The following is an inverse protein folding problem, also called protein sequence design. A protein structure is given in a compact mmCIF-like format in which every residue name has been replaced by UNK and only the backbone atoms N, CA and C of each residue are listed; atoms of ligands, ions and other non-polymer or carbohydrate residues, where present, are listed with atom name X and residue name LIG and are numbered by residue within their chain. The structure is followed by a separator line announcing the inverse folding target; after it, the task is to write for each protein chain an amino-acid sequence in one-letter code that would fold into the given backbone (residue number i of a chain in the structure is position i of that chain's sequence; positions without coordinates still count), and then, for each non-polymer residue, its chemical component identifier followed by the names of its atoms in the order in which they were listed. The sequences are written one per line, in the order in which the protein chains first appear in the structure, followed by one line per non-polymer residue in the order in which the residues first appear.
data_IF_862742340159
#
_entry.id   IF_862742340159
#
_cell.length_a   1.000
_cell.length_b   1.000
_cell.length_c   1.000
_cell.angle_alpha   90.00
_cell.angle_beta   90.00
_cell.angle_gamma   90.00
#
_symmetry.space_group_name_H-M   'P 1'
#
loop_
_entity.id
_entity.type
_entity.pdbx_description
1 polymer ?
#
# COMPACT_ATOMS: atom_id res chain seq x y z
N UNK A 1 25.13 15.02 -1.65
CA UNK A 1 23.65 15.15 -1.06
C UNK A 1 23.28 15.79 0.68
N UNK A 2 22.38 16.46 0.69
CA UNK A 2 21.90 17.61 1.57
C UNK A 2 21.55 16.20 2.72
N UNK A 3 22.48 16.02 3.98
CA UNK A 3 22.52 15.58 5.18
C UNK A 3 20.72 15.87 5.58
N UNK A 4 19.75 15.03 5.81
CA UNK A 4 18.06 15.00 6.31
C UNK A 4 18.58 15.74 7.63
N UNK A 5 17.83 16.93 8.08
CA UNK A 5 17.99 17.22 9.73
C UNK A 5 17.90 15.88 11.01
N UNK A 6 19.32 15.47 11.79
CA UNK A 6 18.82 14.41 12.44
C UNK A 6 17.83 14.61 13.03
N UNK A 7 16.98 13.92 13.30
CA UNK A 7 15.64 13.61 13.92
C UNK A 7 15.84 12.49 14.96
N UNK A 8 15.13 12.90 16.00
CA UNK A 8 15.07 12.03 17.20
C UNK A 8 14.49 10.63 16.80
N UNK A 9 15.08 9.18 16.92
CA UNK A 9 13.95 8.37 16.98
C UNK A 9 12.72 8.22 17.80
N UNK A 10 11.83 7.87 17.37
CA UNK A 10 10.78 7.78 18.01
C UNK A 10 9.45 8.51 18.02
N UNK A 11 9.90 10.22 17.56
CA UNK A 11 9.61 11.00 17.65
C UNK A 11 8.34 11.11 16.74
N UNK A 12 6.90 11.62 16.73
CA UNK A 12 6.23 11.97 15.46
C UNK A 12 6.33 13.59 15.28
N UNK A 13 5.48 13.98 14.17
CA UNK A 13 5.79 15.20 14.00
C UNK A 13 4.69 15.50 12.65
N UNK A 14 3.94 16.38 12.86
CA UNK A 14 2.79 17.29 11.75
C UNK A 14 3.91 17.69 10.81
N UNK A 15 3.58 17.42 9.78
CA UNK A 15 4.54 17.81 8.12
C UNK A 15 3.97 19.15 8.09
N UNK A 16 4.86 19.92 7.26
CA UNK A 16 3.98 21.40 6.34
C UNK A 16 2.65 21.08 5.80
N UNK A 17 2.19 21.49 5.70
CA UNK A 17 0.16 21.83 5.22
C UNK A 17 0.44 20.91 3.65
N UNK A 18 0.11 20.25 2.90
CA UNK A 18 0.19 20.06 1.02
C UNK A 18 -0.53 20.72 0.98
N UNK A 19 0.26 21.42 -0.52
CA UNK A 19 -0.79 22.30 -1.44
C UNK A 19 -1.80 21.31 -1.85
N UNK A 20 -1.83 20.40 -2.09
CA UNK A 20 -3.29 19.58 -2.49
C UNK A 20 -4.08 19.33 -1.04
N UNK A 21 -5.82 19.21 -1.00
CA UNK A 21 -6.23 18.50 0.15
C UNK A 21 -6.14 17.68 0.56
N UNK A 22 -6.29 16.54 1.63
CA UNK A 22 -6.16 15.78 1.92
C UNK A 22 -7.39 14.56 1.47
N UNK A 23 -7.02 13.50 0.95
CA UNK A 23 -7.45 12.67 0.18
C UNK A 23 -7.62 10.93 0.71
N UNK A 24 -8.70 10.26 0.13
CA UNK A 24 -9.03 8.97 0.38
C UNK A 24 -8.32 8.34 -1.13
N UNK A 25 -8.57 7.20 -0.83
CA UNK A 25 -8.00 5.73 -2.39
C UNK A 25 -7.07 6.89 -3.07
N UNK A 26 -5.88 7.89 -2.72
CA UNK A 26 -4.81 8.50 -3.28
C UNK A 26 -4.17 7.38 -3.87
N UNK A 27 -3.13 6.91 -5.21
CA UNK A 27 -2.01 6.64 -5.26
C UNK A 27 -0.73 7.69 -4.19
N UNK A 28 0.36 6.86 -3.45
CA UNK A 28 1.59 7.16 -3.75
C UNK A 28 2.92 6.38 -3.90
N UNK A 29 3.90 6.95 -3.93
CA UNK A 29 5.33 6.27 -4.03
C UNK A 29 6.17 6.88 -3.70
N UNK A 30 7.25 6.36 -2.72
CA UNK A 30 8.50 6.72 -2.75
C UNK A 30 9.54 6.64 -4.00
N UNK A 31 10.13 7.70 -4.18
CA UNK A 31 11.20 8.04 -5.50
C UNK A 31 12.70 7.73 -4.86
N UNK A 32 12.76 7.35 -3.64
CA UNK A 32 14.32 7.31 -3.40
C UNK A 32 14.57 8.86 -2.51
N UNK A 33 13.96 9.72 -3.13
CA UNK A 33 14.23 11.02 -3.19
C UNK A 33 12.84 11.82 -2.48
N UNK A 34 11.79 11.64 -2.76
CA UNK A 34 10.21 12.61 -2.64
C UNK A 34 9.03 11.35 -2.68
N UNK A 35 8.04 11.67 -1.70
CA UNK A 35 7.30 11.00 -1.75
C UNK A 35 5.91 11.65 -2.81
N UNK A 36 5.52 11.18 -3.82
CA UNK A 36 4.33 11.50 -4.93
C UNK A 36 3.58 11.10 -4.49
N UNK A 37 2.63 11.17 -4.56
CA UNK A 37 1.02 11.52 -4.15
C UNK A 37 0.12 11.91 -5.57
N UNK A 38 -0.70 11.18 -5.80
CA UNK A 38 -1.72 11.64 -7.21
C UNK A 38 -3.01 10.75 -6.58
N UNK A 39 -4.01 11.85 -7.34
CA UNK A 39 -5.61 11.26 -7.63
C UNK A 39 -6.24 11.03 -6.47
N UNK A 40 -7.03 10.22 -6.31
CA UNK A 40 -8.00 10.21 -5.12
C UNK A 40 -9.38 10.87 -5.47
N UNK A 41 -9.78 10.89 -4.26
CA UNK A 41 -11.31 11.42 -4.40
C UNK A 41 -11.17 12.39 -2.55
N UNK A 42 -12.04 13.35 -2.73
CA UNK A 42 -11.99 14.51 -1.96
C UNK A 42 -13.95 14.34 -1.41
N UNK A 43 -14.55 14.42 -0.52
CA UNK A 43 -15.47 14.62 -0.83
C UNK A 43 -15.62 16.26 0.28
N UNK A 44 -16.82 16.96 -0.06
CA UNK A 44 -17.86 17.96 0.40
C UNK A 44 -19.10 17.97 0.88
N UNK A 45 -20.17 18.64 1.45
CA UNK A 45 -20.95 18.48 1.91
C UNK A 45 -21.09 19.69 1.07
N UNK A 46 -22.66 19.97 0.28
CA UNK A 46 -23.78 20.91 -0.05
C UNK A 46 -24.88 20.78 0.24
N UNK A 47 -25.16 21.99 0.74
CA UNK A 47 -26.99 21.79 0.99
C UNK A 47 -27.15 23.19 0.22
N UNK A 48 -29.37 22.25 -0.13
CA UNK A 48 -29.73 23.17 -0.48
C UNK A 48 -30.83 24.20 0.64
N UNK A 49 -30.43 24.14 1.47
CA UNK A 49 -31.24 24.47 2.68
C UNK A 49 -31.75 23.55 3.26
N UNK A 50 -32.35 22.64 2.83
CA UNK A 50 -33.28 21.39 3.22
C UNK A 50 -32.46 20.10 3.24
N UNK A 51 -31.96 19.57 2.43
CA UNK A 51 -31.03 18.31 2.54
C UNK A 51 -29.75 18.44 2.55
N UNK A 52 -28.91 17.65 2.79
CA UNK A 52 -27.14 17.88 3.05
C UNK A 52 -26.98 16.79 2.33
N UNK A 53 -26.35 16.43 1.11
CA UNK A 53 -25.60 15.84 0.51
C UNK A 53 -24.00 15.81 0.32
N UNK A 54 -23.71 14.42 0.19
CA UNK A 54 -22.16 14.66 0.08
C UNK A 54 -21.85 14.57 -1.45
N UNK A 55 -21.07 15.34 -1.87
CA UNK A 55 -20.08 15.27 -3.38
C UNK A 55 -18.87 14.65 -3.29
N UNK A 56 -18.33 13.66 -3.79
CA UNK A 56 -17.60 13.32 -3.66
C UNK A 56 -16.67 13.40 -5.13
N UNK A 57 -15.72 14.48 -5.23
CA UNK A 57 -15.08 14.94 -6.22
C UNK A 57 -13.76 13.75 -6.58
N UNK A 58 -13.68 13.29 -7.66
CA UNK A 58 -12.25 13.05 -8.04
C UNK A 58 -10.77 13.89 -8.28
N UNK A 59 -10.04 13.81 -8.04
CA UNK A 59 -9.07 14.63 -8.09
C UNK A 59 -7.91 14.12 -9.28
N UNK A 60 -7.69 14.83 -10.19
CA UNK A 60 -6.44 14.60 -10.95
C UNK A 60 -5.12 15.47 -10.91
N UNK A 61 -5.15 16.00 -10.01
CA UNK A 61 -3.77 16.40 -9.02
C UNK A 61 -2.78 15.91 -8.55
N UNK A 62 -1.53 16.33 -8.07
CA UNK A 62 -0.58 15.45 -7.10
C UNK A 62 0.39 16.69 -6.56
N UNK A 63 0.89 16.11 -5.69
CA UNK A 63 2.09 16.92 -4.47
C UNK A 63 3.19 15.96 -4.56
N UNK A 64 4.61 16.17 -4.62
CA UNK A 64 5.51 15.73 -4.08
C UNK A 64 6.10 16.39 -2.63
N UNK A 65 6.48 15.63 -1.56
CA UNK A 65 6.73 15.91 -0.69
C UNK A 65 8.38 15.42 -0.46
N UNK A 66 9.39 16.42 0.00
CA UNK A 66 10.44 16.20 0.15
C UNK A 66 10.89 16.21 1.74
N UNK A 67 11.69 15.41 2.34
CA UNK A 67 11.90 15.00 3.62
C UNK A 67 13.13 15.46 3.84
N UNK A 68 14.01 15.75 2.91
CA UNK A 68 15.42 16.55 3.31
C UNK A 68 14.61 17.75 3.29
N UNK A 69 14.17 18.84 2.72
CA UNK A 69 13.94 20.12 2.52
C UNK A 69 12.63 20.33 3.83
N UNK A 70 11.69 18.95 4.20
CA UNK A 70 10.50 19.37 4.78
C UNK A 70 9.36 20.11 4.06
N UNK A 71 9.55 19.98 2.47
CA UNK A 71 8.82 20.86 1.05
C UNK A 71 7.71 19.94 0.76
N UNK A 72 6.79 20.15 0.67
CA UNK A 72 6.01 19.94 -0.48
C UNK A 72 6.12 20.94 -1.81
N UNK A 73 5.75 20.47 -3.26
CA UNK A 73 5.51 21.33 -4.31
C UNK A 73 4.45 20.36 -5.12
N UNK A 74 3.85 21.19 -5.70
CA UNK A 74 2.94 20.68 -6.45
C UNK A 74 3.08 19.90 -7.75
N UNK A 75 2.37 18.95 -8.27
CA UNK A 75 2.84 18.07 -9.47
C UNK A 75 2.47 18.71 -10.90
N UNK A 76 3.45 19.07 -12.26
CA UNK A 76 2.91 19.63 -13.17
C UNK A 76 1.36 18.76 -13.48
N UNK A 77 0.42 19.50 -14.50
CA UNK A 77 -0.61 19.12 -14.98
C UNK A 77 -0.78 17.33 -15.34
N UNK A 78 -1.10 16.41 -14.66
CA UNK A 78 -1.17 15.18 -15.36
C UNK A 78 -1.76 15.69 -16.94
N UNK A 79 -1.87 14.86 -17.84
CA UNK A 79 -2.40 13.89 -18.88
C UNK A 79 -3.42 13.10 -18.91
N UNK A 80 -4.01 13.19 -17.38
CA UNK A 80 -5.13 12.17 -16.78
C UNK A 80 -6.28 12.90 -16.31
N UNK A 81 -7.55 11.97 -16.50
CA UNK A 81 -8.58 12.68 -16.26
C UNK A 81 -8.49 12.04 -14.36
N UNK A 82 -9.31 12.93 -13.50
CA UNK A 82 -9.22 12.43 -12.37
C UNK A 82 -10.01 11.04 -11.87
N UNK A 83 -9.38 10.39 -10.61
CA UNK A 83 -9.82 8.94 -10.66
C UNK A 83 -9.40 8.21 -9.19
N UNK A 84 -9.86 7.53 -8.71
CA UNK A 84 -9.86 7.12 -7.55
C UNK A 84 -9.09 5.65 -7.77
N UNK A 85 -7.93 5.11 -7.08
CA UNK A 85 -7.42 3.92 -6.69
C UNK A 85 -6.30 4.20 -8.07
N UNK A 86 -5.60 5.08 -8.42
CA UNK A 86 -4.64 4.93 -9.53
C UNK A 86 -3.62 4.08 -8.61
N UNK A 87 -3.17 3.41 -9.80
CA UNK A 87 -1.72 2.55 -9.57
C UNK A 87 -0.60 3.09 -9.75
N UNK A 88 0.37 3.14 -8.52
CA UNK A 88 1.42 4.19 -8.64
C UNK A 88 2.72 2.86 -8.89
N UNK A 89 3.82 3.24 -9.37
CA UNK A 89 5.01 2.37 -8.91
C UNK A 89 6.02 2.71 -9.51
N UNK A 90 7.08 3.01 -8.77
CA UNK A 90 8.18 3.53 -9.03
C UNK A 90 9.48 2.77 -9.77
N UNK A 91 9.64 3.45 -10.89
CA UNK A 91 10.83 2.37 -11.93
C UNK A 91 12.32 2.53 -11.50
N UNK A 92 12.34 3.44 -10.64
CA UNK A 92 13.69 3.84 -10.44
C UNK A 92 13.95 5.05 -10.99
N UNK A 93 13.90 5.03 -12.01
CA UNK A 93 13.61 7.03 -12.95
C UNK A 93 12.53 7.76 -12.96
N UNK A 94 11.23 6.77 -13.12
CA UNK A 94 9.80 7.37 -13.05
C UNK A 94 8.66 6.96 -12.51
N UNK A 95 7.71 7.57 -12.22
CA UNK A 95 6.56 7.23 -11.32
C UNK A 95 5.62 7.05 -12.21
N UNK A 96 4.96 5.49 -12.82
CA UNK A 96 4.35 5.31 -13.19
C UNK A 96 2.50 5.55 -12.97
N UNK A 97 1.62 5.96 -13.40
CA UNK A 97 0.48 6.37 -12.76
C UNK A 97 -0.21 5.45 -13.60
N UNK A 98 -0.94 4.47 -13.36
CA UNK A 98 -1.94 3.87 -14.63
C UNK A 98 -3.35 3.41 -13.88
N UNK A 99 -4.36 3.22 -14.23
CA UNK A 99 -5.59 2.34 -14.08
C UNK A 99 -6.06 3.16 -13.13
N UNK A 100 -6.74 2.33 -11.99
CA UNK A 100 -7.87 2.94 -11.20
C UNK A 100 -9.07 3.40 -11.52
N UNK A 101 -9.97 3.97 -11.06
CA UNK A 101 -11.36 3.75 -11.46
C UNK A 101 -11.90 5.17 -11.52
N UNK A 102 -12.82 5.33 -12.16
CA UNK A 102 -13.70 7.04 -12.45
C UNK A 102 -15.28 6.48 -12.31
N UNK A 103 -15.92 7.04 -11.24
CA UNK A 103 -17.48 6.70 -11.04
C UNK A 103 -18.45 6.88 -12.06
N UNK A 104 -17.90 7.30 -13.55
CA UNK A 104 -19.19 7.37 -14.79
C UNK A 104 -18.62 6.03 -15.50
N UNK A 105 -17.72 5.27 -15.32
CA UNK A 105 -16.98 3.67 -16.09
C UNK A 105 -17.58 2.97 -14.60
N UNK A 106 -18.02 1.89 -15.52
CA UNK A 106 -18.30 0.85 -14.46
C UNK A 106 -17.02 -0.27 -14.69
N UNK A 107 -16.57 -0.33 -15.42
CA UNK A 107 -15.18 -1.15 -15.86
C UNK A 107 -13.76 -0.10 -15.42
N UNK A 108 -12.56 -0.88 -14.91
CA UNK A 108 -11.78 0.01 -14.78
C UNK A 108 -11.07 0.95 -15.89
N UNK A 109 -10.46 2.05 -15.54
CA UNK A 109 -9.68 2.73 -16.98
C UNK A 109 -8.30 2.12 -17.54
N UNK A 110 -7.99 2.02 -18.84
CA UNK A 110 -7.09 1.52 -19.48
C UNK A 110 -5.23 2.21 -19.80
N UNK A 111 -5.76 3.94 -19.40
CA UNK A 111 -4.50 4.55 -19.91
C UNK A 111 -3.77 4.89 -18.69
N UNK A 112 -2.75 5.58 -18.76
CA UNK A 112 -1.39 5.81 -17.66
C UNK A 112 -1.07 6.84 -18.04
N UNK A 113 0.26 7.67 -17.51
CA UNK A 113 0.90 8.40 -17.75
C UNK A 113 2.53 7.81 -16.73
N UNK A 114 3.45 8.48 -17.33
CA UNK A 114 4.70 8.69 -16.34
C UNK A 114 5.41 10.03 -16.52
N UNK A 115 5.74 9.73 -14.79
CA UNK A 115 5.74 10.94 -14.47
C UNK A 115 7.45 11.22 -14.05
N UNK A 116 7.95 11.77 -15.01
CA UNK A 116 9.51 11.68 -14.71
C UNK A 116 9.86 13.08 -13.75
N UNK A 117 10.33 13.05 -12.26
CA UNK A 117 10.38 13.47 -10.86
C UNK A 117 11.95 14.79 -11.11
N UNK A 118 12.90 14.32 -12.55
CA UNK A 118 13.69 15.46 -12.80
C UNK A 118 13.75 16.46 -13.75
N UNK A 119 12.66 15.18 -15.05
CA UNK A 119 11.70 16.55 -16.06
C UNK A 119 10.59 17.65 -15.02
N UNK A 120 10.52 16.98 -14.22
CA UNK A 120 9.40 17.46 -13.20
C UNK A 120 8.12 17.94 -14.81
N UNK A 121 7.69 16.35 -15.47
CA UNK A 121 7.15 16.65 -16.44
C UNK A 121 6.12 14.87 -16.89
N UNK A 122 5.26 15.31 -17.58
CA UNK A 122 4.38 13.82 -17.71
C UNK A 122 4.70 13.44 -19.44
N UNK A 123 4.68 12.32 -19.21
CA UNK A 123 4.47 11.38 -20.65
C UNK A 123 3.70 10.67 -20.72
N UNK A 124 2.70 10.64 -21.65
CA UNK A 124 1.15 9.71 -21.60
C UNK A 124 1.70 8.48 -22.01
N UNK A 125 1.49 7.29 -21.68
CA UNK A 125 1.44 5.70 -21.99
C UNK A 125 0.61 5.30 -23.07
N UNK A 126 1.06 4.06 -24.08
CA UNK A 126 0.21 3.70 -24.43
C UNK A 126 -1.02 2.89 -23.57
N UNK A 127 -2.03 2.75 -24.01
CA UNK A 127 -2.87 2.48 -23.48
C UNK A 127 -3.02 0.72 -23.31
N UNK A 128 -3.15 0.15 -21.73
CA UNK A 128 -3.05 -1.30 -21.47
C UNK A 128 -4.45 -1.81 -22.46
N UNK A 129 -3.91 -3.41 -22.39
CA UNK A 129 -4.75 -4.02 -22.86
C UNK A 129 -6.64 -4.42 -22.30
N UNK A 130 -6.13 -4.22 -21.36
CA UNK A 130 -7.07 -4.49 -20.38
C UNK A 130 -6.62 -3.32 -19.23
N UNK A 131 -7.73 -3.21 -18.18
CA UNK A 131 -7.75 -2.44 -16.76
C UNK A 131 -6.92 -2.80 -15.83
N UNK A 132 -5.27 -2.12 -16.14
CA UNK A 132 -4.90 -3.17 -14.67
C UNK A 132 -5.22 -3.10 -13.54
N UNK A 133 -5.25 -4.81 -12.59
CA UNK A 133 -5.05 -4.68 -11.47
C UNK A 133 -4.41 -3.21 -10.51
N UNK A 134 -5.05 -3.74 -9.33
CA UNK A 134 -4.61 -2.36 -8.12
C UNK A 134 -3.21 -2.94 -7.48
N UNK A 135 -2.82 -4.07 -7.83
CA UNK A 135 -1.73 -5.04 -7.45
C UNK A 135 -0.81 -5.26 -8.72
N UNK A 136 0.61 -4.51 -8.06
CA UNK A 136 1.35 -3.79 -9.09
C UNK A 136 2.99 -4.40 -8.36
N UNK A 137 3.56 -4.82 -8.70
CA UNK A 137 5.31 -4.59 -8.62
C UNK A 137 6.04 -4.34 -9.99
N UNK A 138 7.37 -3.29 -9.33
CA UNK A 138 8.45 -3.10 -10.13
C UNK A 138 9.30 -4.45 -9.96
N UNK A 139 9.68 -4.70 -10.90
CA UNK A 139 10.90 -6.22 -11.33
C UNK A 139 12.15 -5.34 -11.39
N UNK A 140 12.35 -4.64 -11.36
CA UNK A 140 13.69 -4.18 -12.25
C UNK A 140 13.70 -4.01 -13.58
N UNK A 141 12.68 -4.51 -14.31
CA UNK A 141 12.77 -4.28 -16.07
C UNK A 141 11.16 -3.84 -16.28
N UNK A 142 10.28 -4.71 -15.90
CA UNK A 142 8.85 -4.99 -16.28
C UNK A 142 7.97 -3.96 -14.68
N UNK A 143 6.53 -3.47 -15.11
CA UNK A 143 6.06 -3.19 -14.17
C UNK A 143 4.92 -4.33 -13.93
N UNK A 144 4.48 -5.35 -13.14
CA UNK A 144 3.72 -6.73 -13.34
C UNK A 144 2.37 -6.43 -12.74
N UNK A 145 1.52 -6.03 -13.51
CA UNK A 145 0.10 -6.13 -12.44
C UNK A 145 -0.84 -7.46 -12.54
N UNK A 146 -1.54 -7.59 -11.15
CA UNK A 146 -1.78 -9.22 -11.57
C UNK A 146 -3.14 -9.21 -10.69
N UNK A 147 -4.07 -9.80 -10.74
CA UNK A 147 -5.38 -9.85 -10.47
C UNK A 147 -5.96 -11.85 -10.31
N UNK A 148 -6.95 -11.73 -9.76
CA UNK A 148 -7.35 -13.02 -9.97
C UNK A 148 -7.71 -13.57 -11.49
N UNK A 149 -7.47 -13.00 -12.27
CA UNK A 149 -8.27 -13.30 -13.90
C UNK A 149 -6.98 -13.49 -14.60
N UNK A 150 -5.68 -13.26 -14.00
CA UNK A 150 -4.57 -12.96 -14.86
C UNK A 150 -3.83 -11.74 -14.60
N UNK A 151 -3.21 -11.40 -15.28
CA UNK A 151 -2.39 -9.80 -15.48
C UNK A 151 -1.63 -9.47 -16.84
N UNK A 152 -1.00 -8.06 -16.76
CA UNK A 152 -0.51 -7.25 -17.72
C UNK A 152 0.75 -6.89 -17.01
N UNK A 153 1.93 -6.68 -17.57
CA UNK A 153 3.08 -6.27 -17.71
C UNK A 153 3.27 -5.17 -18.36
N UNK A 154 4.08 -4.05 -18.44
CA UNK A 154 4.49 -2.76 -18.77
C UNK A 154 5.94 -2.59 -19.11
N UNK A 155 6.65 -2.46 -19.99
CA UNK A 155 7.83 -2.82 -20.23
C UNK A 155 8.26 -0.78 -20.26
N UNK A 156 8.79 -0.15 -19.89
CA UNK A 156 9.13 1.27 -19.86
C UNK A 156 10.25 1.60 -20.98
N UNK A 157 10.88 1.39 -21.21
CA UNK A 157 12.45 1.18 -22.49
C UNK A 157 11.72 0.66 -23.44
N UNK A 158 10.92 -0.58 -24.17
CA UNK A 158 10.15 -0.22 -25.21
C UNK A 158 8.32 -0.11 -25.18
N UNK A 159 8.25 0.53 -24.34
CA UNK A 159 6.93 0.76 -24.28
C UNK A 159 5.71 -0.01 -24.60
N UNK A 160 5.57 -0.60 -24.25
CA UNK A 160 4.95 -2.15 -24.81
C UNK A 160 4.47 -2.63 -23.59
N UNK A 161 2.94 -3.03 -23.39
CA UNK A 161 2.35 -3.56 -22.57
C UNK A 161 2.17 -5.46 -23.05
N UNK A 162 2.89 -6.14 -22.43
CA UNK A 162 2.21 -7.80 -22.79
C UNK A 162 0.59 -7.94 -21.96
N UNK A 163 0.05 -9.14 -21.96
CA UNK A 163 -0.68 -10.25 -21.00
C UNK A 163 0.13 -11.19 -20.57
N UNK A 164 -0.11 -11.28 -19.67
CA UNK A 164 0.64 -13.15 -18.66
C UNK A 164 -0.03 -13.78 -19.31
N UNK A 165 1.18 -15.03 -19.06
CA UNK A 165 0.41 -16.31 -19.78
C UNK A 165 -0.37 -16.87 -18.76
N UNK A 166 -1.53 -16.94 -18.29
CA UNK A 166 -2.23 -17.96 -17.50
C UNK A 166 -2.53 -17.13 -16.09
N UNK A 167 -2.97 -17.08 -14.87
CA UNK A 167 -2.82 -16.72 -14.28
C UNK A 167 -2.19 -17.29 -12.50
N UNK A 168 -2.84 -16.59 -11.41
CA UNK A 168 -2.52 -17.09 -10.24
C UNK A 168 -3.20 -18.43 -9.83
N UNK A 169 -4.32 -18.60 -10.11
CA UNK A 169 -5.03 -19.39 -9.41
C UNK A 169 -5.54 -19.32 -8.37
N UNK A 170 -5.72 -18.52 -7.88
CA UNK A 170 -6.56 -17.41 -6.49
C UNK A 170 -7.76 -16.46 -6.70
N UNK A 171 -9.24 -16.80 -5.84
CA UNK A 171 -9.88 -16.65 -5.89
C UNK A 171 -9.81 -15.09 -5.67
N UNK A 172 -8.71 -14.48 -4.55
CA UNK A 172 -8.47 -13.01 -4.16
C UNK A 172 -6.95 -13.07 -4.23
N UNK A 173 -6.65 -11.53 -4.95
CA UNK A 173 -5.45 -11.28 -4.58
C UNK A 173 -5.31 -10.44 -3.66
N UNK A 174 -4.29 -10.27 -2.49
CA UNK A 174 -4.28 -9.07 -1.73
C UNK A 174 -2.89 -8.49 -1.94
N UNK A 175 -1.90 -9.36 -1.91
CA UNK A 175 -0.16 -8.65 -1.90
C UNK A 175 0.80 -8.88 -2.82
N UNK A 176 1.80 -8.27 -3.38
CA UNK A 176 2.82 -8.82 -4.36
C UNK A 176 3.75 -8.59 -3.73
N UNK A 177 4.62 -9.20 -4.09
CA UNK A 177 6.28 -9.20 -3.80
C UNK A 177 7.14 -9.39 -4.54
N UNK A 178 8.44 -8.75 -4.90
CA UNK A 178 9.40 -9.02 -6.12
C UNK A 178 10.28 -9.78 -4.80
N UNK A 179 10.74 -10.91 -5.48
CA UNK A 179 12.41 -11.32 -4.73
C UNK A 179 13.64 -10.97 -5.57
N UNK A 180 13.78 -10.04 -5.89
CA UNK A 180 14.92 -10.58 -7.60
C UNK A 180 14.81 -11.40 -8.58
N UNK A 181 13.78 -12.26 -8.78
CA UNK A 181 13.65 -13.56 -9.44
C UNK A 181 11.78 -13.99 -9.49
N UNK A 182 11.62 -14.33 -8.72
CA UNK A 182 9.86 -13.95 -9.10
C UNK A 182 9.01 -12.96 -8.44
N UNK A 183 7.68 -12.80 -8.74
CA UNK A 183 6.97 -12.21 -8.24
C UNK A 183 6.08 -13.28 -7.45
N UNK A 184 5.84 -12.80 -6.45
CA UNK A 184 5.51 -14.05 -5.14
C UNK A 184 3.79 -12.94 -5.03
N UNK A 185 2.87 -13.76 -5.13
CA UNK A 185 1.70 -13.70 -5.36
C UNK A 185 0.56 -13.97 -3.94
N UNK A 186 0.27 -13.61 -3.27
CA UNK A 186 -0.49 -13.98 -1.90
C UNK A 186 -1.96 -13.44 -2.08
N UNK A 187 -2.99 -14.15 -1.15
CA UNK A 187 -4.33 -13.81 -1.06
C UNK A 187 -5.08 -15.19 -0.95
N UNK A 188 -6.29 -15.56 -1.58
CA UNK A 188 -7.02 -16.81 -0.75
C UNK A 188 -7.86 -17.26 -1.87
N UNK A 189 -7.53 -18.35 -1.78
CA UNK A 189 -8.65 -19.96 -2.87
C UNK A 189 -9.71 -19.90 -2.58
N UNK A 190 -10.60 -19.10 -1.38
CA UNK A 190 -11.72 -19.27 -0.89
C UNK A 190 -12.08 -20.12 0.15
N UNK A 191 -10.78 -20.65 0.99
CA UNK A 191 -10.12 -21.28 1.95
C UNK A 191 -10.59 -20.53 3.15
N UNK A 192 -10.40 -21.02 4.56
CA UNK A 192 -9.84 -20.12 5.68
C UNK A 192 -7.71 -19.64 5.64
N UNK A 193 -7.46 -20.46 4.71
CA UNK A 193 -5.76 -20.12 4.52
C UNK A 193 -5.62 -19.63 3.40
N UNK A 194 -4.10 -18.95 3.87
CA UNK A 194 -3.72 -18.19 2.75
C UNK A 194 -3.07 -18.77 1.87
N UNK A 195 -3.29 -18.58 0.67
CA UNK A 195 -2.82 -19.13 -0.45
C UNK A 195 -2.11 -18.51 -1.28
N UNK A 196 -1.00 -18.56 -1.95
CA UNK A 196 0.53 -18.20 -3.03
C UNK A 196 0.29 -18.92 -4.09
N UNK A 197 1.11 -17.95 -5.34
CA UNK A 197 1.50 -18.44 -6.53
C UNK A 197 2.86 -17.44 -6.27
N UNK A 198 3.77 -18.21 -7.16
CA UNK A 198 4.89 -17.74 -8.27
C UNK A 198 4.99 -17.52 -9.18
N UNK A 199 5.05 -16.26 -9.94
CA UNK A 199 5.23 -15.73 -10.77
C UNK A 199 6.61 -15.60 -11.64
N UNK A 200 7.04 -16.50 -12.49
CA UNK A 200 8.47 -16.00 -13.29
C UNK A 200 8.70 -15.23 -14.56
N UNK A 201 8.76 -13.73 -14.61
CA UNK A 201 8.55 -12.82 -15.93
C UNK A 201 9.41 -13.28 -16.62
N UNK A 202 10.47 -14.29 -16.28
CA UNK A 202 11.17 -14.21 -17.84
C UNK A 202 11.10 -15.50 -18.15
N UNK A 203 10.71 -16.54 -18.00
CA UNK A 203 9.41 -17.52 -18.25
C UNK A 203 8.15 -17.55 -18.67
N UNK A 204 7.12 -16.44 -18.40
CA UNK A 204 5.73 -16.35 -18.17
C UNK A 204 5.42 -17.09 -17.74
N UNK A 205 5.37 -18.11 -16.67
CA UNK A 205 4.89 -18.77 -16.30
C UNK A 205 4.83 -18.89 -14.86
N UNK A 206 3.30 -19.57 -14.07
CA UNK A 206 3.11 -19.94 -13.07
C UNK A 206 3.72 -21.19 -12.15
N UNK A 207 3.62 -20.77 -10.70
CA UNK A 207 3.94 -22.12 -10.42
C UNK A 207 2.93 -21.93 -8.68
N UNK A 208 2.51 -22.73 -8.01
CA UNK A 208 1.84 -22.72 -6.99
C UNK A 208 2.47 -23.39 -5.69
N UNK A 209 2.43 -22.09 -4.84
CA UNK A 209 2.96 -22.24 -3.68
C UNK A 209 3.07 -23.03 -2.72
N UNK A 210 3.84 -24.00 -1.58
CA UNK A 210 3.19 -24.47 -0.73
C UNK A 210 1.95 -24.34 0.10
N UNK A 211 1.32 -24.33 0.64
CA UNK A 211 0.30 -24.37 1.72
C UNK A 211 1.59 -23.16 2.62
N UNK A 212 0.74 -22.31 3.40
CA UNK A 212 1.73 -21.54 4.39
C UNK A 212 1.10 -21.95 5.99
N UNK A 213 0.12 -22.36 5.77
CA UNK A 213 -0.44 -23.19 7.24
C UNK A 213 -1.14 -21.79 7.91
N UNK A 214 -0.98 -20.88 7.33
CA UNK A 214 -1.50 -19.38 7.81
C UNK A 214 -2.62 -19.06 7.41
N UNK A 215 -3.85 -18.29 7.93
CA UNK A 215 -4.26 -18.06 8.06
C UNK A 215 -4.99 -16.89 6.95
N UNK A 216 -5.99 -16.86 6.04
CA UNK A 216 -6.58 -15.93 5.24
C UNK A 216 -7.25 -14.49 5.33
N UNK A 217 -7.82 -14.81 6.92
CA UNK A 217 -8.34 -13.60 7.50
C UNK A 217 -7.48 -12.40 8.36
N UNK A 218 -6.24 -12.95 8.33
CA UNK A 218 -5.28 -11.57 9.15
C UNK A 218 -5.05 -10.75 8.38
N UNK A 219 -4.74 -9.20 8.79
CA UNK A 219 -4.38 -8.12 8.18
C UNK A 219 -2.49 -8.54 7.93
N UNK A 220 -1.95 -8.40 7.05
CA UNK A 220 -1.20 -8.95 7.25
C UNK A 220 -0.44 -7.91 6.15
N UNK A 221 0.84 -8.07 6.19
CA UNK A 221 1.87 -7.25 5.49
C UNK A 221 2.91 -8.21 5.19
N UNK A 222 3.10 -8.35 3.60
CA UNK A 222 3.94 -8.80 3.17
C UNK A 222 5.53 -7.98 2.28
N UNK A 223 6.36 -8.65 3.23
CA UNK A 223 7.68 -8.09 2.36
C UNK A 223 9.31 -8.83 2.09
N UNK A 224 9.67 -8.20 0.93
CA UNK A 224 10.78 -9.16 0.62
C UNK A 224 12.40 -8.88 1.99
N UNK A 225 12.80 -9.58 2.36
CA UNK A 225 14.16 -9.29 3.48
C UNK A 225 14.76 -10.71 3.45
N UNK A 226 15.94 -10.14 3.21
CA UNK A 226 16.87 -11.27 3.86
C UNK A 226 16.58 -12.30 2.86
N UNK A 227 16.55 -12.44 1.34
CA UNK A 227 16.28 -13.54 0.65
C UNK A 227 15.25 -14.50 1.17
N UNK A 228 13.93 -13.82 1.94
CA UNK A 228 12.49 -14.57 2.64
C UNK A 228 11.34 -13.35 2.24
N UNK A 229 10.50 -13.99 1.89
CA UNK A 229 9.30 -13.30 1.95
C UNK A 229 8.72 -13.49 3.50
N UNK A 230 8.69 -12.08 4.41
CA UNK A 230 7.78 -12.25 5.54
C UNK A 230 6.66 -11.70 5.16
N UNK A 231 5.79 -12.79 5.79
CA UNK A 231 4.35 -12.27 5.83
C UNK A 231 3.58 -12.15 7.31
N UNK A 232 3.54 -11.14 7.63
CA UNK A 232 3.39 -10.56 9.29
C UNK A 232 2.42 -9.96 9.71
N UNK A 233 1.60 -10.57 10.53
CA UNK A 233 0.34 -10.10 11.13
C UNK A 233 0.28 -9.32 12.22
N UNK A 234 -0.31 -8.28 12.68
CA UNK A 234 -0.10 -7.89 13.91
C UNK A 234 -1.16 -8.71 14.66
N UNK A 235 -2.67 -8.73 13.79
CA UNK A 235 -3.69 -9.50 14.70
C UNK A 235 -3.71 -10.41 15.44
N UNK A 236 -3.92 -10.20 16.41
CA UNK A 236 -3.75 -11.03 17.52
C UNK A 236 -5.32 -11.08 17.45
N UNK A 237 -6.71 -11.81 17.22
CA UNK A 237 -7.65 -11.05 17.89
C UNK A 237 -8.36 -11.91 19.26
N UNK A 238 -7.86 -10.95 20.19
CA UNK A 238 -8.70 -11.02 21.29
C UNK A 238 -9.45 -10.06 21.38
N UNK A 239 -10.73 -10.12 21.82
CA UNK A 239 -12.13 -9.47 21.69
C UNK A 239 -12.42 -9.13 22.74
N UNK A 240 -11.51 -7.87 23.46
CA UNK A 240 -12.21 -7.53 24.95
C UNK A 240 -12.74 -6.13 24.87
N UNK A 241 -13.90 -6.22 24.78
CA UNK A 241 -15.01 -4.85 24.17
C UNK A 241 -16.48 -5.53 24.34
N UNK A 242 -16.92 -6.65 24.56
CA UNK A 242 -18.79 -7.19 24.68
C UNK A 242 -18.88 -7.98 24.17
N UNK A 243 -18.92 -8.46 22.95
CA UNK A 243 -19.34 -9.72 22.01
C UNK A 243 -18.61 -10.74 21.54
N UNK A 244 -18.70 -11.70 22.01
CA UNK A 244 -17.80 -12.86 21.65
C UNK A 244 -18.06 -13.76 20.68
N UNK A 245 -16.82 -13.76 19.57
CA UNK A 245 -16.88 -14.64 18.85
C UNK A 245 -17.20 -16.09 19.25
N UNK A 246 -18.13 -16.97 19.26
CA UNK A 246 -18.12 -18.15 19.75
C UNK A 246 -17.11 -19.09 19.31
N UNK A 247 -16.56 -19.02 18.06
CA UNK A 247 -15.05 -19.60 17.59
C UNK A 247 -13.69 -18.78 17.43
N UNK A 248 -13.16 -18.54 18.34
CA UNK A 248 -12.35 -17.59 18.42
C UNK A 248 -11.03 -18.53 17.62
N UNK A 249 -11.01 -17.94 16.39
CA UNK A 249 -9.95 -18.17 15.40
C UNK A 249 -8.34 -18.01 16.34
N UNK A 250 -7.68 -19.67 15.79
CA UNK A 250 -6.34 -19.32 16.15
C UNK A 250 -5.44 -18.25 15.85
N UNK A 251 -4.64 -17.64 16.95
CA UNK A 251 -4.35 -15.96 16.44
C UNK A 251 -2.60 -16.46 15.12
N UNK A 252 -2.84 -15.68 14.43
CA UNK A 252 -1.79 -16.14 13.32
C UNK A 252 -0.84 -15.54 12.86
N UNK A 253 0.48 -15.36 13.31
CA UNK A 253 1.64 -14.81 13.35
C UNK A 253 2.22 -14.04 12.27
N UNK A 254 1.69 -14.98 11.36
CA UNK A 254 1.78 -15.20 9.83
C UNK A 254 3.04 -16.01 9.52
N UNK A 255 3.63 -16.02 8.61
CA UNK A 255 4.98 -16.88 7.99
C UNK A 255 5.85 -16.52 7.15
N UNK A 256 6.91 -16.73 7.44
CA UNK A 256 8.47 -16.67 6.68
C UNK A 256 8.39 -17.95 5.33
N UNK A 257 8.23 -17.40 3.91
CA UNK A 257 8.53 -18.29 2.82
C UNK A 257 9.74 -17.84 2.17
N UNK A 258 10.63 -19.37 2.58
CA UNK A 258 12.05 -19.10 2.07
C UNK A 258 11.97 -19.78 0.31
N UNK A 259 12.36 -18.90 -0.90
CA UNK A 259 11.95 -19.41 -2.32
C UNK A 259 13.54 -19.96 -2.52
N UNK A 260 14.27 -20.07 -2.06
CA UNK A 260 15.46 -21.12 -2.51
C UNK A 260 15.52 -22.76 -1.80
N UNK A 261 14.25 -22.91 -1.11
CA UNK A 261 13.98 -24.40 -0.32
C UNK A 261 12.20 -24.47 -0.68
N UNK A 262 11.61 -23.30 -1.24
CA UNK A 262 10.23 -23.67 -1.76
C UNK A 262 9.48 -24.29 -0.16
N UNK A 263 9.76 -23.66 0.89
CA UNK A 263 8.93 -23.94 2.27
C UNK A 263 9.04 -23.08 2.70
N UNK A 264 7.62 -23.08 3.53
CA UNK A 264 7.30 -21.78 4.68
C UNK A 264 7.60 -22.90 6.00
N UNK A 265 7.61 -21.35 6.96
CA UNK A 265 8.29 -21.63 8.24
C UNK A 265 7.09 -20.61 9.22
N UNK A 266 6.59 -20.72 10.30
CA UNK A 266 5.79 -20.31 11.22
C UNK A 266 6.45 -19.07 11.77
N UNK A 267 6.28 -17.95 11.79
CA UNK A 267 6.39 -16.62 12.43
C UNK A 267 6.14 -16.81 14.42
N UNK A 268 6.32 -16.21 15.10
CA UNK A 268 5.83 -16.49 16.49
C UNK A 268 4.69 -15.22 16.96
N UNK A 269 3.97 -15.86 17.46
CA UNK A 269 2.82 -15.06 17.90
C UNK A 269 2.66 -13.48 17.97
N UNK A 270 2.27 -12.56 17.50
CA UNK A 270 1.95 -11.03 17.78
C UNK A 270 0.97 -11.11 19.35
N UNK A 271 1.87 -10.21 20.08
CA UNK A 271 0.99 -9.64 21.35
C UNK A 271 -0.33 -9.60 21.69
N UNK A 272 -1.07 -10.06 22.22
CA UNK A 272 -2.74 -9.46 22.40
C UNK A 272 -2.39 -8.01 22.26
N UNK A 273 -3.96 -7.50 21.41
CA UNK A 273 -3.73 -5.96 21.70
C UNK A 273 -3.38 -5.02 20.94
N UNK A 274 -2.80 -5.47 20.09
CA UNK A 274 -1.77 -4.66 18.98
C UNK A 274 -3.01 -4.44 17.87
N UNK A 275 -3.58 -4.33 17.93
CA UNK A 275 -4.40 -3.83 17.04
C UNK A 275 -4.58 -3.98 15.65
N UNK A 276 -6.12 -4.08 15.06
CA UNK A 276 -5.77 -4.57 12.71
C UNK A 276 -5.27 -3.43 12.49
N UNK A 277 -3.63 -3.31 12.49
CA UNK A 277 -2.94 -2.30 11.44
C UNK A 277 -2.99 -3.46 10.11
N UNK A 278 -3.92 -2.22 8.83
CA UNK A 278 -3.64 -3.17 7.61
C UNK A 278 -2.26 -2.74 6.56
N UNK A 279 -1.57 -1.65 7.23
CA UNK A 279 -0.77 -0.89 6.60
C UNK A 279 0.58 -1.49 7.16
N UNK A 280 1.81 -1.80 6.58
CA UNK A 280 3.58 -1.42 7.27
C UNK A 280 4.00 -1.37 6.55
N UNK A 281 5.22 -0.73 6.52
CA UNK A 281 6.56 -1.05 5.84
C UNK A 281 7.75 -1.51 6.16
N UNK A 282 8.90 -2.16 5.55
CA UNK A 282 9.84 -2.62 6.11
C UNK A 282 10.96 -1.34 5.98
N UNK A 283 11.45 -1.40 7.40
CA UNK A 283 12.81 -0.32 7.79
C UNK A 283 13.68 -1.29 7.87
N UNK A 284 14.69 -0.24 7.76
CA UNK A 284 16.05 -1.18 8.81
C UNK A 284 15.99 -1.78 9.98
N UNK A 285 15.15 -1.02 10.50
CA UNK A 285 14.47 -1.81 11.88
C UNK A 285 13.50 -2.70 12.07
N UNK A 286 13.33 -3.07 10.91
CA UNK A 286 11.85 -4.44 10.68
C UNK A 286 10.75 -3.87 10.04
N UNK A 287 9.98 -4.47 10.27
CA UNK A 287 8.83 -4.20 9.98
C UNK A 287 7.82 -3.29 10.55
N UNK A 288 7.33 -2.16 10.46
CA UNK A 288 6.87 -1.34 11.16
C UNK A 288 5.34 -0.89 10.22
N UNK A 289 4.19 -1.68 11.26
CA UNK A 289 2.61 -1.30 11.32
C UNK A 289 1.88 0.14 12.09
N UNK A 290 1.58 1.03 11.18
CA UNK A 290 0.42 2.25 11.99
C UNK A 290 -0.15 2.60 10.66
N UNK A 291 -1.17 3.40 11.22
CA UNK A 291 -2.21 4.25 10.59
C UNK A 291 -2.65 5.03 11.03
N UNK A 292 -1.44 6.04 11.36
CA UNK A 292 -1.79 7.04 12.27
C UNK A 292 -2.39 7.14 13.76
N UNK A 293 -3.00 5.84 13.94
CA UNK A 293 -3.26 6.08 15.19
C UNK A 293 -2.18 6.24 16.53
N UNK A 294 -3.15 5.22 17.78
CA UNK A 294 -2.21 5.84 19.08
C UNK A 294 -0.96 4.62 19.64
N UNK A 295 -1.21 4.09 18.85
CA UNK A 295 0.65 3.14 19.06
C UNK A 295 0.96 2.68 17.47
N UNK A 296 1.98 2.43 17.66
CA UNK A 296 2.87 1.86 16.38
C UNK A 296 3.37 0.71 16.92
N UNK A 297 3.28 -0.73 15.80
CA UNK A 297 3.98 -2.06 16.13
C UNK A 297 4.73 -2.54 15.73
N UNK A 298 5.84 -3.03 15.86
CA UNK A 298 7.19 -3.52 15.17
C UNK A 298 7.70 -4.93 15.40
N UNK A 299 7.59 -5.48 14.27
CA UNK A 299 8.12 -6.68 14.07
C UNK A 299 9.99 -6.72 13.56
N UNK A 300 10.62 -7.22 14.59
CA UNK A 300 11.90 -7.33 14.12
C UNK A 300 11.89 -8.91 13.68
N UNK A 301 12.79 -8.97 12.53
CA UNK A 301 12.58 -9.95 11.41
C UNK A 301 14.19 -10.88 12.12
N UNK A 302 14.99 -10.21 12.79
CA UNK A 302 16.34 -10.74 13.28
C UNK A 302 15.83 -11.52 14.38
N UNK A 303 15.52 -10.81 15.31
CA UNK A 303 15.43 -11.73 16.97
C UNK A 303 13.98 -12.22 16.80
N UNK A 304 12.88 -12.03 15.59
CA UNK A 304 11.98 -12.69 15.51
C UNK A 304 10.68 -12.26 16.81
N UNK A 305 10.80 -10.67 17.23
CA UNK A 305 10.34 -9.92 18.50
C UNK A 305 9.77 -8.99 18.11
N UNK A 306 8.09 -9.09 18.78
CA UNK A 306 7.47 -7.80 18.75
C UNK A 306 7.53 -6.76 19.70
N UNK A 307 7.26 -5.35 19.59
CA UNK A 307 7.24 -4.49 20.39
C UNK A 307 6.22 -3.62 19.59
N UNK A 308 5.75 -2.28 20.82
CA UNK A 308 4.76 -1.52 20.65
C UNK A 308 5.39 -0.30 21.30
N UNK A 309 4.80 1.10 20.62
CA UNK A 309 5.18 2.46 21.33
C UNK A 309 4.08 2.86 20.84
N UNK A 310 3.14 3.76 22.25
CA UNK A 310 2.35 4.62 22.35
C UNK A 310 2.58 6.27 21.42
N UNK A 311 1.58 6.63 20.40
CA UNK A 311 1.70 7.80 20.02
C UNK A 311 0.68 9.12 20.44
N UNK A 312 0.52 9.42 21.33
CA UNK A 312 -0.57 9.83 21.96
C UNK A 312 -1.07 10.84 21.37
N UNK A 313 -2.73 11.14 21.00
CA UNK A 313 -2.96 12.49 20.60
C UNK A 313 -2.93 12.54 19.08
N UNK A 314 -3.44 11.44 18.14
CA UNK A 314 -3.27 11.03 16.94
C UNK A 314 -4.06 10.35 16.83
N UNK A 315 -5.09 11.10 15.71
CA UNK A 315 -6.66 9.85 14.68
C UNK A 315 -5.68 8.88 13.96
N UNK A 316 -6.53 7.89 14.14
CA UNK A 316 -6.39 6.58 13.00
C UNK A 316 -6.82 7.44 11.56
N UNK A 317 -6.36 7.25 10.79
CA UNK A 317 -6.23 7.20 9.27
C UNK A 317 -6.41 5.42 8.67
N UNK A 318 -7.97 5.68 8.10
CA UNK A 318 -8.48 4.69 7.40
C UNK A 318 -7.94 5.30 5.77
N UNK A 319 -7.84 4.05 4.62
CA UNK A 319 -7.84 4.51 3.21
C UNK A 319 -6.81 5.49 2.99
N UNK A 320 -5.76 6.19 4.09
CA UNK A 320 -4.52 7.14 3.59
C UNK A 320 -3.33 6.17 3.00
N UNK A 321 -2.52 7.21 2.87
CA UNK A 321 -0.89 6.29 2.15
C UNK A 321 0.19 6.14 3.59
N UNK A 322 0.55 4.86 3.42
CA UNK A 322 1.48 5.05 4.47
C UNK A 322 2.66 5.05 3.88
N UNK A 323 4.13 5.34 3.56
CA UNK A 323 5.22 5.53 2.94
C UNK A 323 6.25 5.45 3.72
N UNK A 324 7.46 4.15 3.89
CA UNK A 324 8.43 4.53 4.30
C UNK A 324 9.93 5.46 3.49
N UNK A 325 10.11 6.47 3.87
CA UNK A 325 10.85 7.39 3.17
C UNK A 325 12.38 7.14 2.81
N UNK A 326 12.72 5.87 3.56
CA UNK A 326 14.40 5.97 4.26
C UNK A 326 14.62 5.90 5.53
N UNK A 327 14.02 7.13 5.95
CA UNK A 327 14.55 7.94 7.43
C UNK A 327 13.11 8.20 8.01
N UNK A 328 11.83 8.36 7.93
CA UNK A 328 10.61 8.58 8.39
C UNK A 328 9.58 7.81 7.74
N UNK A 329 8.44 7.43 8.45
CA UNK A 329 7.25 6.62 8.30
C UNK A 329 6.35 7.61 7.74
N UNK A 330 5.71 8.04 6.83
CA UNK A 330 4.78 9.04 6.78
C UNK A 330 3.27 8.73 5.90
N UNK A 331 2.33 9.01 7.32
CA UNK A 331 0.95 8.81 6.96
C UNK A 331 0.66 10.19 6.09
N UNK A 332 -0.21 9.86 5.13
CA UNK A 332 -0.96 11.22 4.39
C UNK A 332 -2.53 10.92 4.26
N UNK A 333 -3.28 11.70 3.89
CA UNK A 333 -4.71 12.06 3.75
C UNK A 333 -5.23 10.78 4.62
N UNK A 334 -6.36 9.58 3.63
CA UNK A 334 -7.32 8.81 4.42
C UNK A 334 -7.96 9.84 5.71
N UNK A 335 -9.28 8.63 5.90
CA UNK A 335 -10.19 9.04 6.55
C UNK A 335 -10.20 9.23 7.83
N UNK A 336 -10.43 10.07 8.25
CA UNK A 336 -9.99 10.24 10.41
C UNK A 336 -11.26 9.25 11.32
N UNK A 337 -11.75 8.05 10.51
CA UNK A 337 -12.76 7.39 11.18
C UNK A 337 -12.41 6.32 11.46
N UNK A 338 -12.53 5.89 12.70
CA UNK A 338 -12.03 4.26 13.21
C UNK A 338 -12.88 3.34 12.55
N UNK A 339 -12.54 2.31 12.04
CA UNK A 339 -13.49 0.96 11.57
C UNK A 339 -14.66 0.25 12.30
N UNK A 340 -14.83 0.78 13.77
CA UNK A 340 -16.21 0.28 14.28
C UNK A 340 -16.98 1.83 14.98
N UNK A 341 -16.64 2.56 14.27
CA UNK A 341 -17.42 3.38 15.28
C UNK A 341 -18.72 3.87 14.04
N UNK A 342 -20.29 4.67 14.47
CA UNK A 342 -21.01 5.05 13.64
C UNK A 342 -20.68 6.75 13.06
N UNK A 343 -19.29 6.96 12.28
CA UNK A 343 -18.79 8.21 11.93
C UNK A 343 -19.66 8.31 10.40
N UNK A 344 -20.53 8.79 10.63
CA UNK A 344 -21.40 9.51 9.45
C UNK A 344 -20.93 10.27 8.40
N UNK A 345 -19.45 10.51 8.46
CA UNK A 345 -18.29 11.76 7.84
C UNK A 345 -16.68 10.93 7.59
N UNK A 346 -16.55 10.69 6.25
CA UNK A 346 -15.03 10.51 6.01
C UNK A 346 -14.69 11.77 5.76
N UNK A 347 -14.42 12.80 6.33
CA UNK A 347 -13.09 14.14 6.03
C UNK A 347 -11.40 13.48 5.76
N UNK A 348 -11.31 13.75 5.17
CA UNK A 348 -9.82 13.56 4.72
C UNK A 348 -8.98 14.41 6.33
N UNK A 349 -8.11 14.37 6.92
CA UNK A 349 -6.89 15.19 7.60
C UNK A 349 -6.13 16.23 6.94
N UNK A 350 -6.28 17.30 6.48
CA UNK A 350 -5.46 18.01 5.56
C UNK A 350 -4.05 17.67 6.24
N UNK A 351 -3.44 17.79 6.94
CA UNK A 351 -2.01 17.10 7.75
C UNK A 351 -1.34 16.35 7.40
N UNK A 352 -0.23 16.24 6.76
CA UNK A 352 0.25 14.56 6.97
C UNK A 352 1.58 14.48 8.34
N UNK A 353 1.63 12.96 8.58
CA UNK A 353 1.96 13.09 9.68
C UNK A 353 3.51 12.13 9.60
N UNK A 354 4.37 11.92 10.19
CA UNK A 354 6.01 11.51 10.30
C UNK A 354 6.29 11.20 11.42
N UNK A 355 6.97 9.71 11.20
CA UNK A 355 7.23 8.76 12.49
C UNK A 355 8.56 8.81 12.37
N UNK A 356 9.79 9.02 12.74
CA UNK A 356 11.27 8.54 12.72
C UNK A 356 11.41 7.27 13.53
N UNK A 357 11.57 6.08 13.41
CA UNK A 357 11.57 5.13 14.41
C UNK A 357 12.51 4.76 15.09
#
# INVERSE_FOLDING_TARGET
MPVPPTRAAGTVRVLPGAPVPGRSWSGAVWTGREMVVWGGVTEREETDGKKVRTVVEERADGAAYDPATDRWRVLPVAPLSGRERPVMVWTGERVLVVGGRVRRRTDGVRDGAAYDPVADSWEVLPGAPEPPSEHVVWTGEEAVFVSELGGVAYHPGRRTWRTLAGGPGLEWVEQLVWTGSEVIVLGSDGGEELAGAAYDPGADRWRELPEPGVSSSSGRVAVWSSGKVLVVSPSSERVDGGEVDPFPKPLDPGGVYDPATDRWSALPLAPAGLGATYRGALTPRGVLFWDGGPTVARFDPATARWSSQPVPGRPGRSFGVLIWTGAELVVWGGDGCPPLADCVRLVPPPEAIALTP
#
